data_IF_492520753306
#
_entry.id   IF_492520753306
#
_cell.length_a   1.000
_cell.length_b   1.000
_cell.length_c   1.000
_cell.angle_alpha   90.00
_cell.angle_beta   90.00
_cell.angle_gamma   90.00
#
_symmetry.space_group_name_H-M   'P 1'
#
loop_
_entity.id
_entity.type
_entity.pdbx_description
1 polymer ?
#
# COMPACT_ATOMS: atom_id res chain seq x y z
N UNK A 1 14.31 -33.40 -74.28
CA UNK A 1 14.81 -32.73 -72.99
C UNK A 1 15.16 -31.50 -73.46
N UNK A 2 15.12 -29.97 -73.37
CA UNK A 2 16.24 -29.32 -74.03
C UNK A 2 17.38 -28.79 -72.52
N UNK A 3 18.65 -29.01 -72.73
CA UNK A 3 19.68 -28.90 -71.95
C UNK A 3 19.66 -27.15 -71.21
N UNK A 4 19.41 -26.92 -70.19
CA UNK A 4 19.55 -25.39 -69.86
C UNK A 4 21.34 -25.48 -69.71
N UNK A 5 21.45 -23.97 -70.41
CA UNK A 5 23.20 -24.03 -71.06
C UNK A 5 23.50 -23.32 -69.36
N UNK A 6 24.68 -23.44 -69.46
CA UNK A 6 25.37 -22.86 -68.22
C UNK A 6 25.19 -21.53 -68.04
N UNK A 7 25.28 -20.58 -68.88
CA UNK A 7 24.62 -19.09 -69.09
C UNK A 7 23.47 -19.03 -68.50
N UNK A 8 22.37 -19.71 -68.82
CA UNK A 8 21.00 -19.41 -68.83
C UNK A 8 21.07 -19.87 -66.88
N UNK A 9 21.39 -20.86 -66.33
CA UNK A 9 22.19 -21.08 -65.16
C UNK A 9 22.23 -19.92 -64.18
N UNK A 10 23.75 -19.39 -65.00
CA UNK A 10 24.29 -18.15 -64.45
C UNK A 10 22.64 -16.86 -63.53
N UNK A 11 22.29 -17.00 -65.16
CA UNK A 11 21.49 -16.06 -65.04
C UNK A 11 20.53 -16.32 -64.05
N UNK A 12 19.88 -17.31 -63.97
CA UNK A 12 18.98 -17.56 -63.18
C UNK A 12 19.56 -17.43 -61.71
N UNK A 13 20.67 -17.82 -60.81
CA UNK A 13 21.39 -17.98 -60.01
C UNK A 13 21.36 -16.31 -59.36
N UNK A 14 22.34 -15.35 -60.35
CA UNK A 14 22.14 -14.06 -60.23
C UNK A 14 20.42 -12.86 -59.97
N UNK A 15 20.07 -13.34 -60.67
CA UNK A 15 18.53 -12.98 -60.36
C UNK A 15 17.85 -13.34 -59.21
N UNK A 16 17.69 -14.89 -58.89
CA UNK A 16 17.52 -15.38 -57.54
C UNK A 16 17.93 -14.65 -56.29
N UNK A 17 19.40 -14.31 -56.12
CA UNK A 17 19.99 -13.60 -55.55
C UNK A 17 19.88 -12.59 -55.61
N UNK A 18 19.52 -11.55 -55.98
CA UNK A 18 18.71 -10.18 -56.35
C UNK A 18 17.83 -10.32 -55.40
N UNK A 19 16.87 -11.18 -56.05
CA UNK A 19 15.72 -10.95 -55.20
C UNK A 19 15.30 -11.20 -54.26
N UNK A 20 16.26 -12.39 -53.43
CA UNK A 20 16.39 -12.52 -52.10
C UNK A 20 17.32 -11.55 -50.86
N UNK A 21 17.80 -10.52 -51.75
CA UNK A 21 18.68 -9.56 -51.17
C UNK A 21 17.87 -8.51 -51.03
N UNK A 22 16.87 -8.17 -52.24
CA UNK A 22 15.99 -7.41 -52.02
C UNK A 22 14.39 -7.55 -50.96
N UNK A 23 14.38 -8.78 -51.06
CA UNK A 23 13.15 -9.30 -50.04
C UNK A 23 13.99 -8.78 -48.46
N UNK A 24 14.72 -9.10 -48.53
CA UNK A 24 15.28 -8.85 -47.37
C UNK A 24 15.63 -7.61 -46.76
N UNK A 25 16.05 -6.26 -47.71
CA UNK A 25 15.96 -5.57 -47.39
C UNK A 25 14.23 -4.24 -46.78
N UNK A 26 13.46 -5.06 -47.56
CA UNK A 26 11.88 -4.62 -47.56
C UNK A 26 11.88 -5.39 -46.42
N UNK A 27 12.02 -6.44 -45.90
CA UNK A 27 11.65 -6.98 -44.19
C UNK A 27 12.52 -5.76 -43.47
N UNK A 28 13.63 -5.85 -43.41
CA UNK A 28 14.28 -5.12 -42.82
C UNK A 28 13.76 -3.88 -42.27
N UNK A 29 13.62 -3.05 -43.49
CA UNK A 29 12.62 -1.77 -43.64
C UNK A 29 11.28 -1.66 -42.66
N UNK A 30 10.32 -2.95 -43.21
CA UNK A 30 8.88 -2.76 -42.51
C UNK A 30 8.96 -3.38 -41.38
N UNK A 31 9.89 -4.01 -40.68
CA UNK A 31 10.45 -4.41 -39.33
C UNK A 31 10.68 -3.26 -38.35
N UNK A 32 11.55 -2.17 -38.85
CA UNK A 32 11.99 -1.25 -38.46
C UNK A 32 11.38 -0.27 -38.41
N UNK A 33 9.99 -0.08 -39.12
CA UNK A 33 9.11 1.10 -39.20
C UNK A 33 7.95 0.34 -38.49
N UNK A 34 7.79 -0.65 -38.46
CA UNK A 34 6.55 -1.56 -37.39
C UNK A 34 7.28 -1.12 -36.24
N UNK A 35 8.09 -1.17 -35.45
CA UNK A 35 8.91 -1.01 -34.11
C UNK A 35 8.76 0.32 -33.68
N UNK A 36 9.21 1.62 -35.20
CA UNK A 36 8.94 2.73 -34.62
C UNK A 36 7.22 3.13 -34.43
N UNK A 37 6.34 2.50 -35.20
CA UNK A 37 4.89 3.13 -34.67
C UNK A 37 4.42 2.71 -34.01
N UNK A 38 4.46 1.00 -33.50
CA UNK A 38 4.35 0.51 -32.60
C UNK A 38 4.80 1.50 -31.46
N UNK A 39 6.11 1.51 -31.19
CA UNK A 39 7.10 2.44 -29.49
C UNK A 39 5.93 3.75 -29.28
N UNK A 40 5.84 4.75 -30.63
CA UNK A 40 4.98 5.79 -30.78
C UNK A 40 3.33 5.89 -30.22
N UNK A 41 3.03 4.47 -30.53
CA UNK A 41 1.40 4.54 -30.12
C UNK A 41 1.59 3.63 -28.12
N UNK A 42 2.32 3.37 -27.90
CA UNK A 42 2.32 2.73 -26.11
C UNK A 42 3.19 3.91 -25.56
N UNK A 43 4.17 5.09 -26.19
CA UNK A 43 4.33 5.85 -25.27
C UNK A 43 3.51 6.76 -24.33
N UNK A 44 2.29 7.26 -25.36
CA UNK A 44 1.28 7.84 -24.26
C UNK A 44 0.94 7.23 -23.03
N UNK A 45 0.88 5.44 -23.68
CA UNK A 45 -0.09 4.55 -22.38
C UNK A 45 1.06 4.59 -21.31
N UNK A 46 2.40 4.48 -21.44
CA UNK A 46 3.42 4.54 -20.55
C UNK A 46 3.50 5.50 -20.04
N UNK A 47 3.09 7.10 -20.31
CA UNK A 47 3.17 7.90 -19.56
C UNK A 47 2.03 7.79 -18.45
N UNK A 48 0.86 7.60 -19.02
CA UNK A 48 -0.25 7.87 -18.30
C UNK A 48 -0.16 6.42 -16.93
N UNK A 49 0.17 5.53 -17.68
CA UNK A 49 0.51 4.30 -16.42
C UNK A 49 1.40 5.16 -15.16
N UNK A 50 2.39 5.81 -15.38
CA UNK A 50 3.66 6.32 -14.62
C UNK A 50 2.43 7.40 -13.88
N UNK A 51 1.83 7.73 -14.33
CA UNK A 51 1.06 9.03 -14.11
C UNK A 51 0.07 8.62 -13.07
N UNK A 52 -0.39 7.53 -13.43
CA UNK A 52 -1.69 6.61 -12.18
C UNK A 52 -0.85 6.26 -11.05
N UNK A 53 0.47 5.69 -11.42
CA UNK A 53 1.01 5.47 -10.13
C UNK A 53 1.71 6.10 -9.06
N UNK A 54 2.31 7.10 -9.73
CA UNK A 54 2.25 7.83 -8.94
C UNK A 54 1.41 8.35 -8.21
N UNK A 55 0.00 9.10 -8.99
CA UNK A 55 -1.20 9.30 -8.27
C UNK A 55 -1.43 8.17 -6.86
N UNK A 56 -1.28 7.21 -7.26
CA UNK A 56 -1.54 6.23 -6.52
C UNK A 56 -0.76 5.96 -5.12
N UNK A 57 0.41 6.11 -5.24
CA UNK A 57 1.43 6.45 -4.26
C UNK A 57 1.41 7.73 -3.29
N UNK A 58 1.19 8.58 -4.08
CA UNK A 58 0.57 9.71 -3.30
C UNK A 58 -0.58 9.84 -2.34
N UNK A 59 -1.84 9.08 -3.21
CA UNK A 59 -3.06 8.47 -2.27
C UNK A 59 -3.24 7.72 -1.34
N UNK A 60 -1.53 7.01 -1.49
CA UNK A 60 -1.39 5.81 -0.24
C UNK A 60 -0.99 6.67 0.65
N UNK A 61 0.48 7.27 0.84
CA UNK A 61 0.92 8.32 1.76
C UNK A 61 -0.13 8.95 2.48
N UNK A 62 -0.84 9.82 1.95
CA UNK A 62 -1.93 10.56 2.74
C UNK A 62 -2.93 9.65 3.59
N UNK A 63 -3.40 8.52 2.80
CA UNK A 63 -4.28 7.95 3.38
C UNK A 63 -3.92 7.21 4.70
N UNK A 64 -2.25 6.51 4.61
CA UNK A 64 -1.83 6.14 5.69
C UNK A 64 -1.25 7.33 7.10
N UNK A 65 -1.04 8.82 6.56
CA UNK A 65 -1.30 9.75 7.41
C UNK A 65 -2.63 10.14 8.05
N UNK A 66 -3.68 10.19 7.12
CA UNK A 66 -4.66 10.44 7.71
C UNK A 66 -5.46 8.18 8.86
N UNK A 67 -4.77 7.68 8.89
CA UNK A 67 -5.52 6.66 9.90
C UNK A 67 -4.36 7.08 10.93
N UNK A 68 -3.26 7.24 10.61
CA UNK A 68 -2.22 7.69 11.84
C UNK A 68 -2.93 8.77 12.80
N UNK A 69 -3.16 9.43 12.12
CA UNK A 69 -3.94 10.88 12.92
C UNK A 69 -5.37 9.62 13.58
N UNK A 70 -6.40 9.47 13.26
CA UNK A 70 -7.53 9.06 13.22
C UNK A 70 -7.22 7.75 14.48
N UNK A 71 -5.93 7.30 14.55
CA UNK A 71 -5.85 6.16 15.70
C UNK A 71 -4.84 6.63 16.67
N UNK A 72 -4.49 7.86 16.92
CA UNK A 72 -3.69 8.79 17.99
C UNK A 72 -5.06 9.62 18.42
N UNK A 73 -6.09 10.50 17.72
CA UNK A 73 -7.73 10.83 17.96
C UNK A 73 -8.09 9.22 19.11
N UNK A 74 -8.42 8.48 18.76
CA UNK A 74 -9.31 7.44 19.37
C UNK A 74 -8.69 7.20 20.47
N UNK A 75 -6.94 6.85 20.43
CA UNK A 75 -6.02 6.67 21.41
C UNK A 75 -6.95 7.54 22.63
N UNK A 76 -6.54 8.96 22.57
CA UNK A 76 -6.81 10.52 23.07
C UNK A 76 -8.22 9.81 23.63
N UNK A 77 -9.02 10.08 23.11
CA UNK A 77 -10.46 10.02 23.08
C UNK A 77 -10.94 8.78 24.34
N UNK A 78 -10.17 7.44 23.66
CA UNK A 78 -10.48 6.39 25.27
C UNK A 78 -9.69 6.69 26.27
N UNK A 79 -8.42 7.51 26.36
CA UNK A 79 -8.19 7.36 28.03
C UNK A 79 -8.82 8.60 28.50
N UNK A 80 -9.38 9.43 27.82
CA UNK A 80 -10.49 10.78 28.22
C UNK A 80 -11.42 10.06 28.82
N UNK A 81 -12.26 9.33 28.43
CA UNK A 81 -13.63 8.33 28.61
C UNK A 81 -13.16 7.19 30.06
N UNK A 82 -11.88 6.98 29.82
CA UNK A 82 -11.53 6.38 30.87
C UNK A 82 -11.44 7.17 31.98
N UNK A 83 -10.61 8.27 32.18
CA UNK A 83 -10.09 9.25 32.95
C UNK A 83 -11.66 9.88 33.59
N UNK A 84 -12.62 9.85 32.68
CA UNK A 84 -13.71 10.49 33.59
C UNK A 84 -14.40 9.15 33.87
N UNK A 85 -14.50 8.06 33.74
CA UNK A 85 -14.91 6.95 34.47
C UNK A 85 -14.26 6.81 35.59
N UNK A 86 -13.05 7.18 35.73
CA UNK A 86 -11.96 7.01 37.14
C UNK A 86 -12.73 8.00 38.21
N UNK A 87 -12.96 9.25 37.83
CA UNK A 87 -12.83 10.31 38.44
C UNK A 87 -14.64 10.35 38.87
N UNK A 88 -15.50 10.11 38.33
CA UNK A 88 -17.05 9.88 38.61
C UNK A 88 -17.51 9.25 39.68
N UNK A 89 -17.76 10.21 40.72
CA UNK A 89 -18.08 9.57 41.96
C UNK A 89 -19.42 8.24 41.97
N UNK A 90 -20.05 9.04 41.05
CA UNK A 90 -21.36 8.27 41.05
C UNK A 90 -21.58 7.08 40.07
N UNK A 91 -20.25 6.05 39.85
CA UNK A 91 -19.45 5.09 39.35
C UNK A 91 -19.06 4.24 40.13
N UNK A 92 -19.89 2.93 40.52
CA UNK A 92 -19.01 2.02 41.19
C UNK A 92 -17.80 1.72 41.54
N UNK A 93 -17.57 1.42 42.69
CA UNK A 93 -16.36 1.39 42.52
C UNK A 93 -15.31 0.49 42.41
N UNK A 94 -15.26 -0.82 41.69
CA UNK A 94 -15.29 -1.65 40.89
C UNK A 94 -15.23 -2.01 39.49
N UNK A 95 -16.06 -1.00 39.27
CA UNK A 95 -15.96 -0.13 37.57
C UNK A 95 -15.08 1.03 37.52
N UNK A 96 -15.07 1.83 38.09
CA UNK A 96 -13.87 2.79 38.51
C UNK A 96 -12.56 2.21 38.11
N UNK A 97 -12.75 1.27 39.39
CA UNK A 97 -11.29 0.21 39.11
C UNK A 97 -10.84 -0.60 38.33
N UNK A 98 -11.58 -1.36 37.26
CA UNK A 98 -11.53 -1.51 35.75
C UNK A 98 -11.13 -0.84 34.91
N UNK A 99 -11.62 0.26 35.07
CA UNK A 99 -11.34 1.72 34.15
C UNK A 99 -9.83 2.03 34.58
N UNK A 100 -9.57 2.06 35.67
CA UNK A 100 -8.31 1.86 35.88
C UNK A 100 -7.16 1.40 35.90
N UNK A 101 -7.41 -0.15 35.55
CA UNK A 101 -6.59 -1.24 35.15
C UNK A 101 -6.24 -0.68 33.49
N UNK A 102 -7.39 -0.44 32.68
CA UNK A 102 -7.64 -0.54 31.25
C UNK A 102 -6.85 0.66 30.73
N UNK A 103 -6.87 2.19 31.55
CA UNK A 103 -6.18 3.30 31.31
C UNK A 103 -4.67 3.40 31.60
N UNK A 104 -4.02 2.48 32.85
CA UNK A 104 -2.50 2.23 32.62
C UNK A 104 -2.48 1.14 31.72
N UNK A 105 -2.89 0.29 31.29
CA UNK A 105 -2.80 -0.48 30.26
C UNK A 105 -2.65 0.22 29.24
N UNK A 106 -3.22 0.89 28.45
CA UNK A 106 -3.47 1.91 27.22
C UNK A 106 -2.09 3.36 27.30
N UNK A 107 -1.27 2.83 28.39
CA UNK A 107 -0.15 3.86 28.44
C UNK A 107 -0.87 5.41 29.08
N UNK A 108 -2.20 5.30 30.31
CA UNK A 108 -2.14 6.16 31.00
C UNK A 108 -0.92 6.54 31.61
N UNK A 109 -1.42 7.86 32.39
CA UNK A 109 -0.25 8.13 33.14
C UNK A 109 -0.47 9.89 33.91
N UNK A 110 0.27 10.33 34.74
CA UNK A 110 0.17 11.48 35.64
C UNK A 110 -0.69 11.13 37.09
N UNK A 111 -1.57 12.06 37.10
CA UNK A 111 -2.36 12.33 38.54
C UNK A 111 -3.07 11.14 38.28
N UNK A 112 -3.92 10.87 37.47
CA UNK A 112 -5.01 9.94 36.90
C UNK A 112 -4.68 8.46 37.97
N UNK A 113 -3.00 8.67 37.21
CA UNK A 113 -2.01 7.01 37.89
C UNK A 113 -2.62 6.85 39.34
N UNK A 114 -2.12 7.77 39.55
CA UNK A 114 -2.48 8.21 41.44
C UNK A 114 -3.32 8.06 42.03
N UNK A 115 -4.38 8.38 41.40
CA UNK A 115 -5.94 8.43 41.66
C UNK A 115 -6.57 6.60 41.60
N UNK A 116 -6.14 6.16 40.12
CA UNK A 116 -6.20 4.38 40.43
C UNK A 116 -5.26 3.75 41.55
N UNK A 117 -4.77 3.99 42.04
CA UNK A 117 -3.65 3.39 43.07
C UNK A 117 -4.93 3.39 44.42
N UNK A 118 -5.04 4.84 44.54
CA UNK A 118 -6.12 4.57 45.29
C UNK A 118 -7.55 4.27 45.70
N UNK A 119 -7.98 4.28 44.48
CA UNK A 119 -9.08 3.12 44.10
C UNK A 119 -8.84 1.74 44.57
N UNK A 120 -7.69 1.48 44.02
CA UNK A 120 -7.41 -0.46 44.23
C UNK A 120 -7.42 -0.59 45.88
N UNK A 121 -6.41 0.48 46.60
CA UNK A 121 -6.70 0.19 47.77
C UNK A 121 -7.93 0.05 48.23
N UNK A 122 -8.63 0.99 47.77
CA UNK A 122 -10.13 1.72 48.82
C UNK A 122 -11.19 -0.06 48.43
N UNK A 123 -10.67 -0.06 47.50
CA UNK A 123 -11.37 -1.79 47.01
C UNK A 123 -11.19 -3.12 47.32
N UNK A 124 -10.00 -2.94 47.44
CA UNK A 124 -9.13 -4.32 48.69
C UNK A 124 -9.43 -3.91 49.91
N UNK A 125 -9.72 -2.96 50.38
CA UNK A 125 -10.47 -3.19 51.78
C UNK A 125 -11.87 -3.14 51.89
N UNK A 126 -13.04 -2.81 51.11
CA UNK A 126 -13.94 -3.13 50.80
C UNK A 126 -13.87 -4.71 50.93
N UNK A 127 -13.13 -4.98 49.97
CA UNK A 127 -13.80 -6.89 50.35
C UNK A 127 -13.22 -7.29 51.41
N UNK A 128 -12.00 -6.96 52.02
CA UNK A 128 -11.34 -7.59 53.19
C UNK A 128 -13.05 -7.23 54.03
N UNK A 129 -13.42 -6.31 53.91
CA UNK A 129 -15.04 -6.30 55.44
C UNK A 129 -16.13 -6.80 54.93
N UNK A 130 -16.11 -6.87 53.15
CA UNK A 130 -17.34 -7.63 53.15
C UNK A 130 -17.74 -9.09 53.16
N UNK A 131 -16.39 -10.01 53.07
CA UNK A 131 -16.08 -11.60 53.72
C UNK A 131 -16.14 -11.57 54.68
N UNK A 132 -16.32 -11.48 55.92
CA UNK A 132 -16.44 -11.50 57.37
C UNK A 132 -18.32 -11.81 57.12
#
# INVERSE_FOLDING_TARGET
MENITLDQLQHFLVNFASILTAGGIICGIALKIGKKVLNGQLEPFNDRIDNLEKARVEQHEETKEEIKKIKDELKKNSLNTLKNTICNENIPLSERVAAGREYTDKGGNGAVKIRVHQLEEKYEKELEKGGK
#
